data_IF_509922982918
#
_entry.id   IF_509922982918
#
_cell.length_a   1.000
_cell.length_b   1.000
_cell.length_c   1.000
_cell.angle_alpha   90.00
_cell.angle_beta   90.00
_cell.angle_gamma   90.00
#
_symmetry.space_group_name_H-M   'P 1'
#
loop_
_entity.id
_entity.type
_entity.pdbx_description
1 polymer ?
#
# COMPACT_ATOMS: atom_id res chain seq x y z
N UNK A 1 -4.08 -6.85 -13.96
CA UNK A 1 -2.87 -6.21 -13.37
C UNK A 1 -3.38 -5.31 -12.60
N UNK A 2 -2.66 -5.12 -11.44
CA UNK A 2 -3.05 -3.92 -9.97
C UNK A 2 -3.00 -2.70 -10.92
N UNK A 3 -3.74 -1.73 -10.87
CA UNK A 3 -3.55 -0.30 -11.54
C UNK A 3 -2.89 0.04 -10.04
N UNK A 4 -1.47 0.90 -10.18
CA UNK A 4 -0.50 1.08 -9.22
C UNK A 4 -1.64 3.35 -8.92
N UNK A 5 -1.92 3.70 -9.67
CA UNK A 5 -2.86 4.71 -9.87
C UNK A 5 -3.67 4.48 -8.86
N UNK A 6 -4.51 3.48 -9.00
CA UNK A 6 -5.47 3.38 -8.26
C UNK A 6 -5.01 2.94 -6.77
N UNK A 7 -4.10 1.89 -6.77
CA UNK A 7 -3.51 1.80 -5.37
C UNK A 7 -3.19 2.85 -4.41
N UNK A 8 -2.53 3.88 -5.35
CA UNK A 8 -2.13 5.23 -4.63
C UNK A 8 -2.81 6.17 -4.14
N UNK A 9 -4.14 6.28 -5.02
CA UNK A 9 -5.14 6.96 -4.68
C UNK A 9 -6.27 6.40 -3.40
N UNK A 10 -5.79 5.11 -3.19
CA UNK A 10 -6.67 4.56 -2.19
C UNK A 10 -5.41 4.84 -0.76
N UNK A 11 -4.47 4.28 -1.17
CA UNK A 11 -3.57 4.89 0.36
C UNK A 11 -3.57 6.48 0.55
N UNK A 12 -3.78 7.86 -0.50
CA UNK A 12 -3.84 9.01 -0.17
C UNK A 12 -5.20 9.32 0.78
N UNK A 13 -5.86 8.51 -0.07
CA UNK A 13 -7.45 8.81 1.01
C UNK A 13 -7.76 7.79 1.96
N UNK A 14 -7.35 6.97 2.21
CA UNK A 14 -7.15 5.93 3.56
C UNK A 14 -6.72 6.88 4.78
N UNK A 15 -5.30 7.50 4.09
CA UNK A 15 -4.20 7.91 5.65
C UNK A 15 -4.13 9.66 5.53
N UNK A 16 -5.20 10.65 5.00
CA UNK A 16 -5.63 11.44 4.31
C UNK A 16 -4.37 12.52 4.35
N UNK A 17 -3.69 12.02 3.46
CA UNK A 17 -2.14 12.76 2.84
C UNK A 17 -2.77 13.80 1.89
N UNK A 18 -2.94 14.65 2.58
CA UNK A 18 -3.58 16.26 1.95
C UNK A 18 -2.76 16.59 1.36
N UNK A 19 -3.00 17.25 -0.38
CA UNK A 19 -2.05 17.61 -0.92
C UNK A 19 -1.17 16.91 -1.48
N UNK A 20 -1.03 15.69 -1.57
CA UNK A 20 -0.45 14.70 -2.09
C UNK A 20 -1.54 14.23 -3.87
N UNK A 21 -0.79 13.92 -4.58
CA UNK A 21 -1.37 13.26 -5.93
C UNK A 21 -1.01 11.86 -6.03
N UNK A 22 -1.10 11.28 -6.68
CA UNK A 22 -0.60 9.62 -7.07
C UNK A 22 0.92 9.87 -7.68
N UNK A 23 0.83 10.74 -8.82
CA UNK A 23 2.28 11.42 -9.26
C UNK A 23 3.08 11.12 -8.00
N UNK A 24 2.90 11.89 -6.71
CA UNK A 24 3.69 12.61 -6.28
C UNK A 24 4.92 10.99 -5.20
N UNK A 25 4.02 10.07 -5.57
CA UNK A 25 3.98 8.76 -4.62
C UNK A 25 5.09 7.97 -5.71
N UNK A 26 6.33 7.73 -5.89
CA UNK A 26 7.11 6.93 -6.53
C UNK A 26 6.86 5.60 -6.27
N UNK A 27 7.00 4.51 -7.61
CA UNK A 27 6.53 3.33 -7.62
C UNK A 27 7.40 2.36 -6.39
N UNK A 28 9.00 2.83 -6.75
CA UNK A 28 10.05 1.68 -6.16
C UNK A 28 9.84 2.52 -5.03
N UNK A 29 9.72 3.74 -4.58
CA UNK A 29 10.34 4.35 -3.47
C UNK A 29 9.77 3.50 -2.06
N UNK A 30 10.65 3.36 -0.76
CA UNK A 30 10.07 2.95 0.39
C UNK A 30 9.01 4.21 1.11
N UNK A 31 7.93 3.57 1.69
CA UNK A 31 6.82 4.21 2.02
C UNK A 31 6.98 4.35 3.37
N UNK A 32 7.68 3.71 3.93
CA UNK A 32 8.36 3.93 5.63
C UNK A 32 9.28 4.44 6.03
N UNK A 33 9.20 5.02 7.14
CA UNK A 33 10.55 5.91 6.99
C UNK A 33 10.82 6.89 5.88
N UNK A 34 11.83 7.23 5.75
CA UNK A 34 12.56 7.66 4.85
C UNK A 34 11.32 8.49 3.57
N UNK A 35 10.72 7.73 2.86
CA UNK A 35 10.38 7.64 2.14
C UNK A 35 8.94 8.53 2.93
N UNK A 36 7.56 8.18 2.36
CA UNK A 36 6.21 8.93 2.85
C UNK A 36 6.29 8.96 4.22
N UNK A 37 6.90 8.62 4.78
CA UNK A 37 7.26 9.15 6.63
C UNK A 37 6.15 8.25 7.10
N UNK A 38 5.34 7.18 6.41
CA UNK A 38 4.67 6.42 7.06
C UNK A 38 4.80 5.38 8.70
N UNK A 39 4.14 5.14 9.66
CA UNK A 39 4.49 4.39 10.84
C UNK A 39 3.61 3.28 10.55
N UNK A 40 3.69 2.48 12.14
CA UNK A 40 2.99 1.51 12.01
C UNK A 40 1.17 1.27 12.44
N UNK A 41 0.94 2.84 12.51
CA UNK A 41 -0.49 2.70 12.20
C UNK A 41 -0.98 3.34 10.95
N UNK A 42 -0.46 3.69 10.09
CA UNK A 42 -0.84 3.78 9.12
C UNK A 42 -0.30 2.33 8.14
N UNK A 43 0.49 1.44 8.46
CA UNK A 43 0.40 0.19 8.36
C UNK A 43 -0.59 -0.51 8.13
N UNK A 44 -1.39 -1.02 9.53
CA UNK A 44 -2.39 -1.26 9.87
C UNK A 44 -3.78 -0.46 9.00
N UNK A 45 -3.52 0.55 8.24
CA UNK A 45 -4.53 1.25 7.43
C UNK A 45 -4.74 0.25 6.37
N UNK A 46 -3.37 0.75 5.93
CA UNK A 46 -3.01 -0.16 4.31
C UNK A 46 -3.64 -1.85 4.27
N UNK A 47 -3.02 -2.23 5.19
CA UNK A 47 -3.54 -3.59 5.40
C UNK A 47 -5.33 -3.87 5.73
N UNK A 48 -6.08 -2.63 5.99
CA UNK A 48 -7.62 -3.03 5.63
C UNK A 48 -8.35 -2.57 4.46
N UNK A 49 -7.14 -1.60 3.52
CA UNK A 49 -7.39 -1.36 2.43
C UNK A 49 -7.36 -2.49 1.75
N UNK A 50 -5.93 -3.62 1.75
CA UNK A 50 -5.87 -4.20 0.97
C UNK A 50 -6.89 -5.81 1.14
N UNK A 51 -7.66 -5.58 2.27
CA UNK A 51 -8.62 -6.64 2.53
C UNK A 51 -9.55 -6.66 1.79
N UNK A 52 -10.22 -5.00 2.20
CA UNK A 52 -11.69 -4.49 1.62
C UNK A 52 -11.33 -4.61 -0.23
N UNK A 53 -10.67 -3.85 -0.70
CA UNK A 53 -10.25 -3.41 -1.94
C UNK A 53 -10.19 -4.79 -3.16
N UNK A 54 -9.15 -5.40 -1.80
CA UNK A 54 -8.50 -6.74 -2.98
C UNK A 54 -8.38 -7.74 -2.68
N UNK A 55 -9.21 -8.12 -1.46
CA UNK A 55 -9.08 -9.93 -0.42
C UNK A 55 -8.28 -10.36 0.29
N UNK A 56 -6.87 -9.27 0.05
CA UNK A 56 -5.63 -9.56 0.61
C UNK A 56 -5.32 -9.53 1.98
N UNK A 57 -4.87 -10.62 2.59
CA UNK A 57 -5.01 -10.85 3.84
C UNK A 57 -3.40 -11.45 4.58
N UNK A 58 -3.25 -11.32 5.09
CA UNK A 58 -1.40 -11.57 5.50
C UNK A 58 -1.21 -12.18 6.67
N UNK A 59 -0.46 -13.49 6.68
CA UNK A 59 -0.19 -14.71 7.89
C UNK A 59 0.82 -13.93 8.77
N UNK A 60 1.44 -12.90 8.76
CA UNK A 60 2.34 -12.31 9.65
C UNK A 60 2.68 -11.09 9.53
N UNK A 61 3.11 -10.59 10.52
CA UNK A 61 4.03 -9.01 10.36
C UNK A 61 5.11 -9.07 9.37
N UNK A 62 5.96 -10.02 9.54
CA UNK A 62 7.02 -10.22 8.83
C UNK A 62 6.29 -9.74 6.92
N UNK A 63 5.64 -11.01 6.47
CA UNK A 63 5.12 -10.02 5.47
C UNK A 63 4.57 -9.34 5.01
N UNK A 64 3.84 -8.80 6.25
CA UNK A 64 2.71 -7.84 5.62
C UNK A 64 4.09 -6.03 5.30
N UNK A 65 4.93 -6.40 6.00
CA UNK A 65 6.39 -5.30 6.28
C UNK A 65 7.09 -5.29 4.87
N UNK A 66 6.96 -6.79 4.24
CA UNK A 66 7.63 -6.74 2.46
C UNK A 66 6.87 -6.59 2.18
N UNK A 67 5.89 -6.47 1.88
CA UNK A 67 4.91 -6.27 0.63
C UNK A 67 4.59 -4.81 1.08
N UNK A 68 4.24 -3.86 2.23
CA UNK A 68 4.18 -2.46 2.17
C UNK A 68 5.55 -2.03 2.07
N UNK A 69 6.34 -2.01 1.75
CA UNK A 69 7.72 -1.56 1.40
C UNK A 69 7.75 -0.28 0.27
N UNK A 70 6.60 -0.32 -0.66
CA UNK A 70 6.97 0.10 -1.74
C UNK A 70 5.38 -0.22 -2.55
N UNK A 71 4.99 0.80 -3.54
CA UNK A 71 4.27 0.52 -4.49
C UNK A 71 4.14 -0.65 -5.44
N UNK A 72 5.05 -0.75 -5.58
CA UNK A 72 5.52 -1.67 -7.03
C UNK A 72 5.58 -3.40 -5.60
N UNK A 73 5.78 -3.40 -4.66
CA UNK A 73 5.72 -4.63 -3.89
C UNK A 73 4.47 -5.07 -3.73
N UNK A 74 3.95 -4.33 -3.09
CA UNK A 74 2.43 -3.72 -3.04
C UNK A 74 1.58 -4.43 -4.44
N UNK A 75 1.48 -3.83 -5.42
CA UNK A 75 1.24 -4.35 -6.77
C UNK A 75 1.17 -5.60 -7.15
N UNK A 76 2.83 -6.22 -7.15
CA UNK A 76 3.11 -7.45 -7.56
C UNK A 76 2.09 -8.10 -6.22
N UNK A 77 2.40 -8.30 -5.13
CA UNK A 77 1.58 -8.99 -4.27
C UNK A 77 -0.04 -9.22 -4.96
N UNK A 78 -0.36 -8.04 -4.93
CA UNK A 78 -1.69 -7.86 -5.00
C UNK A 78 -1.97 -8.55 -6.49
N UNK A 79 -1.40 -8.70 -7.10
CA UNK A 79 -1.76 -9.40 -8.88
C UNK A 79 -1.31 -10.67 -8.53
N UNK A 80 -0.79 -11.32 -7.70
CA UNK A 80 -0.65 -12.80 -7.32
C UNK A 80 -1.07 -13.62 -6.06
N UNK A 81 -2.53 -12.41 -5.80
CA UNK A 81 -2.90 -12.76 -4.11
C UNK A 81 -4.75 -12.64 -4.47
N UNK A 82 -4.84 -11.91 -4.94
CA UNK A 82 -6.10 -10.88 -4.77
C UNK A 82 -7.31 -11.48 -5.16
N UNK A 83 -8.34 -11.78 -4.27
CA UNK A 83 -9.44 -12.40 -4.65
C UNK A 83 -10.76 -11.46 -5.03
N UNK A 84 -10.44 -10.25 -4.88
CA UNK A 84 -11.98 -9.33 -5.42
C UNK A 84 -11.26 -8.33 -6.79
#
# INVERSE_FOLDING_TARGET
MTDKNELKTLIINALNLEGMQPEDIDDAAPLFGEGLGLDSIDALELLMILDKHYGIKFSNREESKAVLRSIDAMAEYIDNHRTK
#
